data_IF_761201431271
#
_entry.id   IF_761201431271
#
_cell.length_a   1.000
_cell.length_b   1.000
_cell.length_c   1.000
_cell.angle_alpha   90.00
_cell.angle_beta   90.00
_cell.angle_gamma   90.00
#
_symmetry.space_group_name_H-M   'P 1'
#
loop_
_entity.id
_entity.type
_entity.pdbx_description
1 polymer ?
#
# COMPACT_ATOMS: atom_id res chain seq x y z
N UNK A 1 20.43 -66.00 15.24
CA UNK A 1 19.00 -65.48 15.38
C UNK A 1 19.31 -63.75 15.09
N UNK A 2 19.79 -62.57 14.31
CA UNK A 2 20.94 -61.61 14.24
C UNK A 2 19.16 -60.52 13.77
N UNK A 3 18.66 -59.69 14.91
CA UNK A 3 17.60 -59.22 14.50
C UNK A 3 18.35 -57.73 13.88
N UNK A 4 17.49 -57.67 12.54
CA UNK A 4 17.97 -56.34 11.75
C UNK A 4 16.58 -55.42 12.10
N UNK A 5 17.41 -54.24 12.88
CA UNK A 5 16.32 -52.71 13.14
C UNK A 5 16.11 -52.07 12.06
N UNK A 6 15.23 -52.18 11.26
CA UNK A 6 14.96 -51.13 9.78
C UNK A 6 15.08 -49.48 10.64
N UNK A 7 15.74 -49.01 10.54
CA UNK A 7 15.53 -47.44 10.75
C UNK A 7 14.66 -46.64 9.64
N UNK A 8 13.40 -46.70 9.94
CA UNK A 8 12.60 -45.75 8.67
C UNK A 8 13.49 -43.93 9.05
N UNK A 9 13.64 -44.09 7.39
CA UNK A 9 14.00 -42.45 7.62
C UNK A 9 12.79 -42.13 7.44
N UNK A 10 11.95 -41.36 8.21
CA UNK A 10 10.99 -40.16 7.56
C UNK A 10 11.44 -38.89 7.23
N UNK A 11 11.35 -38.67 5.73
CA UNK A 11 11.91 -37.85 5.13
C UNK A 11 10.76 -36.94 5.29
N UNK A 12 10.91 -36.23 6.08
CA UNK A 12 10.19 -34.77 6.44
C UNK A 12 10.33 -33.82 5.06
N UNK A 13 9.40 -33.37 4.76
CA UNK A 13 8.91 -32.34 3.56
C UNK A 13 9.21 -30.81 4.29
N UNK A 14 10.21 -30.47 4.00
CA UNK A 14 10.69 -29.32 4.51
C UNK A 14 10.37 -28.35 3.20
N UNK A 15 9.13 -27.71 3.31
CA UNK A 15 8.73 -26.70 2.65
C UNK A 15 10.42 -25.51 2.40
N UNK A 16 10.83 -25.22 1.10
CA UNK A 16 11.33 -23.89 1.47
C UNK A 16 10.79 -22.70 1.62
N UNK A 17 11.37 -22.36 3.11
CA UNK A 17 11.04 -20.71 3.57
C UNK A 17 11.82 -20.17 1.91
N UNK A 18 10.65 -19.12 2.01
CA UNK A 18 11.37 -17.95 0.58
C UNK A 18 12.30 -17.28 1.72
N UNK A 19 13.42 -17.56 1.46
CA UNK A 19 14.61 -16.34 2.34
C UNK A 19 14.59 -15.73 1.49
N UNK A 20 14.25 -14.36 2.49
CA UNK A 20 14.67 -12.74 2.07
C UNK A 20 15.96 -12.73 1.02
N UNK A 21 16.17 -12.30 0.26
CA UNK A 21 17.31 -12.36 -0.05
C UNK A 21 18.09 -10.65 0.28
N UNK A 22 18.57 -11.01 1.63
CA UNK A 22 19.00 -9.63 2.09
C UNK A 22 19.97 -8.90 1.57
N UNK A 23 20.38 -9.19 0.43
CA UNK A 23 21.54 -8.53 -0.54
C UNK A 23 20.68 -7.64 -1.88
N UNK A 24 19.55 -7.96 -1.69
CA UNK A 24 18.73 -7.41 -2.71
C UNK A 24 17.84 -6.26 -2.14
N UNK A 25 17.09 -6.37 -0.80
CA UNK A 25 17.10 -5.57 0.35
C UNK A 25 17.84 -4.20 0.50
N UNK A 26 19.18 -5.19 0.69
CA UNK A 26 20.20 -3.88 1.04
C UNK A 26 20.59 -2.89 0.58
N UNK A 27 20.75 -3.33 -0.97
CA UNK A 27 20.55 -2.54 -2.48
C UNK A 27 19.41 -1.43 -2.35
N UNK A 28 18.33 -2.05 -2.07
CA UNK A 28 16.63 -0.74 -2.12
C UNK A 28 16.96 -0.52 -0.69
N UNK A 29 17.22 -0.58 0.19
CA UNK A 29 17.80 0.78 1.57
C UNK A 29 18.77 1.26 1.40
N UNK A 30 19.89 1.34 0.32
CA UNK A 30 20.82 2.30 0.08
C UNK A 30 20.41 3.16 -1.26
N UNK A 31 19.45 2.90 -1.86
CA UNK A 31 18.69 3.62 -2.62
C UNK A 31 17.78 4.75 -2.13
N UNK A 32 17.51 4.57 -0.51
CA UNK A 32 16.58 5.40 0.01
C UNK A 32 17.28 6.50 0.36
N UNK A 33 16.99 7.87 0.79
CA UNK A 33 17.61 9.27 1.02
C UNK A 33 16.92 9.96 2.15
N UNK A 34 17.10 10.63 3.04
CA UNK A 34 16.44 11.73 3.61
C UNK A 34 16.29 12.91 3.14
N UNK A 35 15.41 13.34 3.03
CA UNK A 35 15.03 15.05 1.97
C UNK A 35 14.75 15.83 3.63
N UNK A 36 15.59 16.84 3.53
CA UNK A 36 15.49 17.69 4.61
C UNK A 36 15.51 19.41 4.24
N UNK A 37 14.88 19.90 5.03
CA UNK A 37 14.68 21.58 4.88
C UNK A 37 14.17 22.29 5.82
N UNK A 38 14.84 23.52 6.18
CA UNK A 38 14.40 24.61 6.71
C UNK A 38 12.85 25.29 6.96
N UNK A 39 12.05 25.05 7.28
CA UNK A 39 10.92 26.18 7.22
C UNK A 39 10.79 27.53 7.69
N UNK A 40 9.88 28.60 7.10
CA UNK A 40 9.99 30.10 7.57
C UNK A 40 10.11 30.50 9.05
N UNK A 41 10.28 29.61 10.00
CA UNK A 41 10.13 29.31 11.40
C UNK A 41 12.05 29.19 11.84
N UNK A 42 12.15 28.15 11.03
CA UNK A 42 13.86 27.95 11.55
C UNK A 42 13.62 26.68 11.87
N UNK A 43 12.86 25.72 12.15
CA UNK A 43 12.77 24.22 12.23
C UNK A 43 12.66 23.38 10.94
N UNK A 44 13.17 22.13 11.22
CA UNK A 44 13.51 21.41 10.28
C UNK A 44 12.28 20.65 9.56
N UNK A 45 11.86 20.64 8.42
CA UNK A 45 11.26 20.33 7.67
C UNK A 45 12.06 18.96 7.37
N UNK A 46 11.58 17.70 7.50
CA UNK A 46 12.14 16.24 6.54
C UNK A 46 10.93 15.28 6.09
N UNK A 47 11.59 14.91 5.45
CA UNK A 47 10.96 13.42 4.67
C UNK A 47 12.09 12.72 4.15
N UNK A 48 11.82 11.53 3.22
CA UNK A 48 12.50 10.20 2.36
C UNK A 48 12.13 10.52 1.12
N UNK A 49 13.10 10.33 0.51
CA UNK A 49 13.61 10.01 -0.82
C UNK A 49 13.91 9.07 -1.56
N UNK A 50 13.65 8.26 -2.52
CA UNK A 50 13.70 7.17 -3.24
C UNK A 50 14.67 7.53 -5.15
N UNK A 51 16.10 7.10 -4.45
CA UNK A 51 16.81 7.12 -5.62
C UNK A 51 16.39 5.88 -6.95
N UNK A 52 15.93 6.82 -7.97
CA UNK A 52 15.51 6.19 -9.37
C UNK A 52 16.50 6.04 -10.61
N UNK A 53 17.35 6.74 -10.73
CA UNK A 53 18.10 7.05 -11.48
C UNK A 53 19.49 7.95 -11.20
N UNK A 54 20.04 7.88 -11.82
CA UNK A 54 21.46 8.95 -11.52
C UNK A 54 20.97 9.92 -11.21
N UNK A 55 22.12 10.48 -10.34
CA UNK A 55 21.08 11.61 -9.83
C UNK A 55 19.56 12.34 -9.92
N UNK A 56 19.28 11.31 -10.19
CA UNK A 56 17.52 11.44 -9.61
C UNK A 56 16.53 11.19 -8.74
N UNK A 57 16.05 11.88 -7.78
CA UNK A 57 15.27 11.15 -6.61
C UNK A 57 13.62 11.17 -6.77
N UNK A 58 13.04 10.36 -6.67
CA UNK A 58 11.40 10.80 -6.39
C UNK A 58 11.32 10.73 -5.18
N UNK A 59 10.38 11.68 -4.28
CA UNK A 59 10.28 11.76 -3.23
C UNK A 59 8.30 12.58 -3.28
N UNK A 60 8.19 13.20 -2.18
CA UNK A 60 6.35 13.67 -2.32
C UNK A 60 6.34 15.08 -2.43
N UNK A 61 5.47 16.12 -3.17
CA UNK A 61 5.58 17.41 -3.39
C UNK A 61 5.83 18.19 -2.18
N UNK A 62 4.72 17.48 -1.45
CA UNK A 62 4.05 18.59 -0.36
C UNK A 62 5.16 18.52 0.55
N UNK A 63 6.49 17.96 0.56
CA UNK A 63 7.49 17.97 1.62
C UNK A 63 8.30 19.25 1.45
N UNK A 64 8.49 20.13 -0.27
CA UNK A 64 8.95 20.97 -0.68
C UNK A 64 7.91 22.79 -0.26
N UNK A 65 6.95 21.98 0.26
CA UNK A 65 6.04 23.68 0.54
C UNK A 65 6.23 24.06 1.45
N UNK A 66 7.07 23.90 2.30
CA UNK A 66 7.27 24.42 3.18
C UNK A 66 9.04 24.89 3.84
N UNK A 67 9.71 24.17 3.10
CA UNK A 67 11.00 24.90 2.76
C UNK A 67 11.83 25.32 1.81
N UNK A 68 12.49 26.65 2.29
CA UNK A 68 12.97 27.50 1.18
C UNK A 68 14.62 27.26 0.44
N UNK A 69 15.05 26.26 1.31
CA UNK A 69 16.61 25.50 0.69
C UNK A 69 16.25 23.98 1.14
N UNK A 70 15.69 23.08 0.61
CA UNK A 70 15.46 21.75 0.58
C UNK A 70 16.90 20.76 0.26
N UNK A 71 17.64 19.83 0.70
CA UNK A 71 18.18 19.61 0.42
C UNK A 71 18.37 17.99 0.49
N UNK A 72 19.27 16.56 -0.28
CA UNK A 72 18.87 15.39 -0.05
C UNK A 72 19.96 15.06 1.10
N UNK A 73 19.79 14.51 1.91
CA UNK A 73 20.67 13.62 3.26
C UNK A 73 21.05 12.49 3.23
N UNK A 74 21.98 11.71 3.87
CA UNK A 74 22.14 10.54 4.11
C UNK A 74 23.61 10.33 5.32
N UNK A 75 22.98 9.95 6.41
CA UNK A 75 23.81 10.26 7.55
C UNK A 75 23.94 11.82 7.78
N UNK A 76 25.63 12.15 7.88
CA UNK A 76 25.79 13.46 8.04
C UNK A 76 26.12 14.15 6.40
N UNK A 77 25.73 13.03 5.98
CA UNK A 77 26.41 13.71 3.93
C UNK A 77 25.28 14.32 3.76
N UNK A 78 25.37 15.82 3.02
CA UNK A 78 24.85 16.61 2.24
C UNK A 78 24.64 16.89 0.83
N UNK A 79 23.69 16.86 0.15
CA UNK A 79 23.88 16.82 -1.25
C UNK A 79 22.14 17.91 -2.25
N UNK A 80 22.94 19.20 -2.57
CA UNK A 80 22.40 19.86 -2.63
C UNK A 80 21.02 19.62 -4.21
N UNK A 81 19.82 20.24 -4.15
CA UNK A 81 19.19 19.84 -5.24
C UNK A 81 19.25 21.02 -6.11
N UNK A 82 19.06 20.37 -7.35
CA UNK A 82 18.87 21.30 -8.12
C UNK A 82 18.15 21.49 -8.91
N UNK A 83 17.20 21.00 -8.71
CA UNK A 83 15.57 21.76 -9.45
C UNK A 83 14.94 20.09 -9.28
N UNK A 84 13.78 20.50 -9.07
CA UNK A 84 12.12 19.64 -9.14
C UNK A 84 11.27 19.98 -10.09
N UNK A 85 11.15 18.08 -10.96
CA UNK A 85 9.71 18.24 -11.44
C UNK A 85 8.27 18.13 -11.06
N UNK A 86 7.79 18.82 -10.70
CA UNK A 86 6.38 19.00 -10.05
C UNK A 86 4.93 18.54 -10.56
N UNK A 87 4.50 17.34 -10.18
CA UNK A 87 3.06 16.65 -10.32
C UNK A 87 2.69 17.42 -9.03
N UNK A 88 1.77 18.28 -8.43
CA UNK A 88 0.84 18.34 -7.24
C UNK A 88 -0.07 17.87 -7.22
N UNK A 89 -0.73 17.24 -8.06
CA UNK A 89 -2.29 16.84 -8.03
C UNK A 89 -1.58 15.50 -7.38
N UNK A 90 -0.72 14.96 -7.93
CA UNK A 90 -0.55 13.14 -7.70
C UNK A 90 0.48 13.11 -6.71
N UNK A 91 0.69 14.51 -5.89
CA UNK A 91 2.24 14.99 -4.79
C UNK A 91 2.94 14.16 -5.24
N UNK A 92 3.64 14.03 -6.56
CA UNK A 92 4.93 13.42 -6.57
C UNK A 92 6.06 14.24 -7.46
N UNK A 93 7.25 14.18 -7.57
CA UNK A 93 8.50 15.53 -7.12
C UNK A 93 9.52 14.51 -7.59
N UNK A 94 9.98 14.52 -9.02
CA UNK A 94 11.12 14.30 -9.80
C UNK A 94 12.11 15.40 -9.39
N UNK A 95 12.92 14.69 -8.78
CA UNK A 95 14.28 15.37 -7.78
C UNK A 95 15.46 15.41 -8.59
N UNK A 96 16.15 16.89 -9.37
CA UNK A 96 17.37 16.43 -10.00
C UNK A 96 18.55 16.95 -8.67
N UNK A 97 19.27 16.19 -8.63
CA UNK A 97 21.03 16.75 -7.64
C UNK A 97 22.20 16.50 -8.63
N UNK A 98 23.16 17.13 -7.87
CA UNK A 98 24.57 16.93 -9.02
C UNK A 98 25.48 15.56 -7.70
N UNK A 99 26.29 14.40 -8.37
CA UNK A 99 27.08 13.83 -7.98
C UNK A 99 26.60 13.02 -6.46
N UNK A 100 25.48 12.22 -6.74
CA UNK A 100 24.72 11.24 -6.15
C UNK A 100 25.51 9.88 -6.25
N UNK A 101 26.27 9.44 -5.11
CA UNK A 101 26.60 8.27 -5.14
C UNK A 101 26.20 6.94 -4.87
N UNK A 102 24.53 7.22 -4.68
CA UNK A 102 23.91 6.13 -4.20
C UNK A 102 23.17 5.52 -5.75
N UNK A 103 23.32 3.77 -5.63
CA UNK A 103 22.69 3.03 -6.97
C UNK A 103 21.12 3.37 -6.65
N UNK A 104 20.76 3.12 -8.10
CA UNK A 104 19.03 3.30 -8.34
C UNK A 104 18.54 2.18 -7.81
N UNK A 105 17.40 2.45 -7.18
CA UNK A 105 16.21 0.99 -7.11
C UNK A 105 16.18 0.58 -8.24
N UNK A 106 15.44 -0.66 -8.41
CA UNK A 106 14.96 -1.44 -9.38
C UNK A 106 13.67 -0.67 -9.52
N UNK A 107 13.36 -0.58 -10.62
CA UNK A 107 11.72 0.09 -10.51
C UNK A 107 10.45 -1.29 -10.73
N UNK A 108 9.83 -1.29 -10.24
CA UNK A 108 8.60 -2.58 -10.41
C UNK A 108 7.54 -2.56 -11.07
N UNK A 109 6.34 -3.29 -10.65
CA UNK A 109 5.28 -2.80 -12.13
C UNK A 109 3.93 -3.02 -11.01
N UNK A 110 3.31 -1.78 -10.69
CA UNK A 110 2.29 -2.17 -9.69
C UNK A 110 1.05 -2.00 -10.10
N UNK A 111 0.79 -2.37 -11.82
CA UNK A 111 -0.08 -3.62 -12.05
C UNK A 111 -0.08 -5.00 -11.68
N UNK A 112 1.11 -5.36 -11.27
CA UNK A 112 1.20 -6.85 -11.27
C UNK A 112 0.82 -6.84 -9.82
N UNK A 113 0.75 -5.99 -8.85
CA UNK A 113 0.63 -5.88 -7.79
C UNK A 113 -0.57 -7.11 -7.06
N UNK A 114 -0.25 -8.20 -6.50
CA UNK A 114 -1.98 -8.72 -5.99
C UNK A 114 -2.33 -8.82 -4.26
N UNK A 115 -3.34 -8.61 -4.14
CA UNK A 115 -3.72 -8.46 -2.49
C UNK A 115 -3.28 -10.03 -1.94
N UNK A 116 -2.70 -9.71 -0.48
CA UNK A 116 -1.86 -10.13 0.20
C UNK A 116 -0.76 -10.11 -0.07
N UNK A 117 -0.46 -9.93 -0.84
CA UNK A 117 1.48 -9.52 -1.51
C UNK A 117 2.33 -9.08 -0.12
N UNK A 118 3.27 -9.87 0.05
CA UNK A 118 4.26 -9.00 1.05
C UNK A 118 4.72 -7.84 0.69
N UNK A 119 5.00 -7.28 1.49
CA UNK A 119 5.35 -5.49 0.65
C UNK A 119 6.80 -5.05 2.15
N UNK A 120 7.66 -4.44 1.58
CA UNK A 120 8.67 -3.33 2.94
C UNK A 120 8.66 -2.46 2.14
N UNK A 121 8.16 -1.14 3.22
CA UNK A 121 8.29 0.23 3.47
C UNK A 121 9.45 0.57 3.86
N UNK A 122 10.21 1.42 2.91
CA UNK A 122 11.32 1.88 3.42
C UNK A 122 11.53 3.31 3.42
N UNK A 123 12.20 3.76 4.49
CA UNK A 123 11.85 5.18 4.38
C UNK A 123 12.69 5.89 6.59
N UNK A 124 12.81 7.38 6.27
CA UNK A 124 13.09 8.18 6.99
C UNK A 124 12.33 8.07 8.02
N UNK A 125 11.13 7.53 8.63
CA UNK A 125 10.17 7.73 9.60
C UNK A 125 10.82 8.45 10.95
N UNK A 126 10.22 9.57 11.36
CA UNK A 126 10.23 10.42 12.56
C UNK A 126 11.80 11.24 12.23
N UNK A 127 12.23 10.95 11.04
CA UNK A 127 13.76 11.43 10.71
C UNK A 127 14.76 10.99 11.25
N UNK A 128 14.80 9.55 11.51
CA UNK A 128 15.80 8.61 11.57
C UNK A 128 17.01 8.83 10.25
N UNK A 129 17.90 9.09 10.74
CA UNK A 129 19.20 9.21 9.67
C UNK A 129 19.58 8.19 9.07
N UNK A 130 19.46 6.83 9.75
CA UNK A 130 19.05 5.33 9.06
C UNK A 130 17.57 5.24 8.57
N UNK A 131 17.49 4.82 7.42
CA UNK A 131 16.32 4.38 6.91
C UNK A 131 15.87 2.94 7.51
N UNK A 132 14.40 3.17 8.01
CA UNK A 132 13.77 2.22 8.83
C UNK A 132 12.76 1.14 7.88
N UNK A 133 12.78 0.12 8.06
CA UNK A 133 11.62 -1.03 7.67
C UNK A 133 10.59 -0.98 7.93
N UNK A 134 10.07 -1.40 7.51
CA UNK A 134 7.95 -2.08 8.34
C UNK A 134 7.94 -2.99 7.09
N UNK A 135 7.40 -4.03 7.35
CA UNK A 135 6.90 -4.97 6.68
C UNK A 135 5.08 -4.84 6.60
N UNK A 136 4.78 -5.67 6.12
CA UNK A 136 3.57 -5.51 5.32
C UNK A 136 2.72 -6.12 4.85
N UNK A 137 1.33 -6.41 3.90
CA UNK A 137 1.04 -6.81 2.71
C UNK A 137 -0.26 -5.84 2.15
N UNK A 138 0.08 -6.05 0.96
CA UNK A 138 -1.33 -4.86 0.14
C UNK A 138 -2.63 -5.81 0.40
N UNK A 139 -2.99 -4.73 1.09
CA UNK A 139 -4.49 -4.78 1.32
C UNK A 139 -5.49 -4.82 -0.27
N UNK A 140 -5.52 -3.71 -1.14
CA UNK A 140 -5.80 -3.17 -2.44
C UNK A 140 -4.98 -2.46 -2.86
N UNK A 141 -5.62 -2.64 -3.91
CA UNK A 141 -5.23 -1.15 -5.04
C UNK A 141 -6.66 -0.48 -5.44
N UNK A 142 -6.20 0.80 -5.93
CA UNK A 142 -7.28 1.56 -6.53
C UNK A 142 -6.82 2.28 -8.10
N UNK A 143 -7.74 1.76 -9.11
CA UNK A 143 -7.52 2.35 -10.20
C UNK A 143 -7.95 3.95 -10.31
N UNK A 144 -7.09 4.89 -10.52
CA UNK A 144 -6.96 6.12 -10.37
C UNK A 144 -6.30 6.77 -11.70
N UNK A 145 -6.59 7.14 -12.49
CA UNK A 145 -5.89 8.21 -13.69
C UNK A 145 -4.76 7.37 -14.01
N UNK A 146 -4.77 6.28 -14.28
CA UNK A 146 -3.56 5.39 -15.78
C UNK A 146 -2.59 4.77 -14.25
N UNK A 147 -3.50 5.20 -13.06
CA UNK A 147 -2.17 4.65 -12.27
C UNK A 147 -2.80 3.64 -10.94
N UNK A 148 -2.41 2.69 -10.46
CA UNK A 148 -3.10 1.61 -9.09
C UNK A 148 -3.02 2.25 -7.91
N UNK A 149 -3.38 3.36 -7.21
CA UNK A 149 -3.09 3.83 -5.94
C UNK A 149 -3.26 2.50 -4.86
N UNK A 150 -2.07 2.30 -4.12
CA UNK A 150 -1.84 0.97 -3.24
C UNK A 150 -2.58 1.58 -2.05
N UNK A 151 -3.16 0.80 -0.96
CA UNK A 151 -3.51 0.46 0.13
C UNK A 151 -2.81 -0.75 1.10
N UNK A 152 -1.26 -0.44 1.42
CA UNK A 152 -0.82 -1.79 2.22
C UNK A 152 -1.39 -1.34 3.90
N UNK A 153 -0.85 -3.01 4.40
CA UNK A 153 -0.65 -2.51 6.32
C UNK A 153 0.84 -2.15 6.74
N UNK A 154 1.65 -2.06 5.85
CA UNK A 154 3.16 -1.84 5.96
C UNK A 154 2.71 0.00 6.61
N UNK A 155 3.42 0.05 7.99
CA UNK A 155 2.73 0.98 8.77
C UNK A 155 3.83 2.00 8.28
N UNK A 156 3.69 3.84 8.67
CA UNK A 156 4.45 4.42 8.64
C UNK A 156 3.89 5.85 9.34
N UNK A 157 4.92 6.16 9.84
CA UNK A 157 5.03 6.96 10.60
C UNK A 157 5.32 8.96 10.19
N UNK A 158 4.73 9.71 11.07
CA UNK A 158 5.57 11.24 10.16
C UNK A 158 7.16 11.45 9.82
N UNK A 159 7.52 11.98 8.77
CA UNK A 159 8.91 11.69 8.55
C UNK A 159 8.95 10.95 7.65
N UNK A 160 7.83 9.36 7.15
CA UNK A 160 7.63 8.62 5.74
C UNK A 160 7.70 9.33 4.57
N UNK A 161 7.29 10.16 4.53
CA UNK A 161 6.71 10.92 3.17
C UNK A 161 7.72 10.42 2.38
N UNK A 162 7.98 10.06 0.77
CA UNK A 162 8.33 10.09 0.04
C UNK A 162 9.16 8.83 0.13
N UNK A 163 8.79 8.08 1.27
CA UNK A 163 9.30 6.60 1.04
C UNK A 163 8.95 5.93 0.41
N UNK A 164 10.03 4.69 0.10
CA UNK A 164 9.50 3.58 -0.97
C UNK A 164 8.82 2.69 -0.39
N UNK A 165 7.57 2.18 -0.70
CA UNK A 165 6.86 0.73 -0.75
C UNK A 165 7.80 -0.46 -2.07
N UNK A 166 8.61 -1.50 -1.49
CA UNK A 166 9.14 -2.15 -2.15
C UNK A 166 8.53 -4.19 -2.14
N UNK A 167 8.70 -5.05 -3.42
CA UNK A 167 8.46 -6.12 -3.01
C UNK A 167 9.65 -7.03 -2.29
N UNK A 168 9.20 -7.88 -2.06
CA UNK A 168 10.21 -8.84 -1.58
C UNK A 168 11.65 -9.02 -2.30
N UNK A 169 11.53 -8.81 -3.56
CA UNK A 169 12.62 -8.51 -4.40
C UNK A 169 13.84 -7.53 -4.91
N UNK A 170 12.54 -6.40 -3.80
CA UNK A 170 13.90 -5.23 -3.67
C UNK A 170 13.56 -3.83 -5.10
N UNK A 171 12.43 -4.58 -5.58
CA UNK A 171 11.86 -3.52 -6.48
C UNK A 171 10.52 -2.54 -6.30
N UNK A 172 10.77 -1.16 -6.37
CA UNK A 172 10.25 -0.21 -5.74
C UNK A 172 8.52 0.03 -6.81
N UNK A 173 7.68 -0.54 -5.81
CA UNK A 173 6.42 -0.54 -6.33
C UNK A 173 5.55 0.81 -6.46
N UNK A 174 5.97 1.60 -5.00
CA UNK A 174 5.50 2.66 -5.18
C UNK A 174 6.29 4.19 -4.34
N UNK A 175 5.76 4.98 -3.87
CA UNK A 175 5.93 5.93 -2.99
C UNK A 175 4.64 6.54 -1.96
N UNK A 176 5.06 6.03 -0.79
CA UNK A 176 4.40 6.49 0.70
C UNK A 176 4.29 7.84 0.91
N UNK A 177 2.76 8.13 0.95
CA UNK A 177 2.03 9.48 1.19
C UNK A 177 1.61 10.00 2.19
N UNK A 178 0.08 9.59 2.59
CA UNK A 178 -0.55 10.18 2.95
C UNK A 178 -1.17 8.57 4.03
N UNK A 179 -2.00 8.94 4.95
CA UNK A 179 -2.44 7.95 5.93
C UNK A 179 -3.74 9.10 6.41
N UNK A 180 -4.69 7.61 6.87
CA UNK A 180 -6.09 8.09 7.36
C UNK A 180 -5.70 8.95 8.61
N UNK A 181 -6.33 9.90 9.50
CA UNK A 181 -6.34 10.18 10.19
C UNK A 181 -6.92 9.13 11.25
N UNK A 182 -6.54 8.84 12.89
CA UNK A 182 -7.01 8.16 13.67
C UNK A 182 -5.81 7.08 13.88
N UNK A 183 -6.09 6.11 14.78
CA UNK A 183 -5.93 4.47 15.38
C UNK A 183 -7.09 4.06 15.14
N UNK A 184 -7.64 2.59 14.26
CA UNK A 184 -6.76 1.91 13.38
C UNK A 184 -6.24 3.33 12.32
N UNK A 185 -5.46 3.33 11.56
CA UNK A 185 -5.07 3.99 9.87
C UNK A 185 -5.35 2.98 9.04
N UNK A 186 -5.06 3.92 7.70
CA UNK A 186 -4.75 3.31 6.49
C UNK A 186 -3.64 3.91 5.93
N UNK A 187 -2.86 3.33 4.86
CA UNK A 187 -1.99 3.72 4.76
C UNK A 187 -1.67 3.32 3.01
N UNK A 188 -1.54 4.73 2.36
CA UNK A 188 -1.68 5.24 0.84
C UNK A 188 0.04 5.06 0.48
N UNK A 189 -0.05 4.36 -0.81
CA UNK A 189 1.15 4.64 -1.81
C UNK A 189 0.86 4.83 -2.94
N UNK A 190 1.54 5.93 -4.07
CA UNK A 190 1.65 6.50 -5.03
C UNK A 190 1.97 5.26 -6.26
N UNK A 191 1.66 4.83 -7.27
CA UNK A 191 2.12 4.11 -7.99
C UNK A 191 2.89 4.77 -9.16
N UNK A 192 4.20 4.02 -9.10
CA UNK A 192 5.82 3.93 -10.18
C UNK A 192 5.39 4.43 -11.66
N UNK A 193 4.16 4.43 -12.16
CA UNK A 193 3.37 4.21 -13.22
C UNK A 193 3.49 6.05 -13.80
N UNK A 194 3.10 6.64 -12.76
CA UNK A 194 3.25 8.64 -12.73
C UNK A 194 4.28 8.82 -12.78
N UNK A 195 5.75 8.11 -12.67
CA UNK A 195 6.85 8.35 -12.33
C UNK A 195 7.45 8.87 -13.78
N UNK A 196 7.24 8.38 -15.00
CA UNK A 196 7.24 8.49 -16.36
C UNK A 196 6.74 9.93 -16.64
N UNK A 197 5.61 10.31 -16.21
CA UNK A 197 5.23 11.51 -16.82
C UNK A 197 5.86 12.67 -16.00
N UNK A 198 6.56 13.01 -15.25
CA UNK A 198 7.24 13.82 -14.27
C UNK A 198 8.23 14.00 -15.22
N UNK A 199 9.00 14.18 -15.68
CA UNK A 199 10.46 14.02 -17.07
C UNK A 199 9.62 15.03 -17.71
N UNK A 200 8.50 14.78 -18.21
CA UNK A 200 7.87 15.85 -18.96
C UNK A 200 7.32 17.42 -18.51
N UNK A 201 7.38 17.17 -17.22
CA UNK A 201 6.90 18.72 -16.57
C UNK A 201 8.06 19.18 -16.61
N UNK A 202 7.68 20.63 -16.59
CA UNK A 202 8.71 22.02 -16.02
C UNK A 202 9.52 22.03 -14.90
N UNK A 203 10.61 22.46 -15.36
CA UNK A 203 11.47 22.07 -14.34
C UNK A 203 11.73 23.68 -13.60
N UNK A 204 11.67 23.24 -12.27
CA UNK A 204 12.03 24.02 -11.26
C UNK A 204 12.69 24.34 -10.27
N UNK A 205 12.88 25.53 -9.97
CA UNK A 205 14.58 25.68 -8.87
C UNK A 205 14.16 26.65 -7.95
N UNK A 206 12.82 27.44 -7.22
CA UNK A 206 12.30 27.98 -7.21
C UNK A 206 11.50 27.16 -5.60
N UNK A 207 12.07 27.60 -4.72
CA UNK A 207 11.16 26.84 -3.23
C UNK A 207 10.88 28.03 -2.64
N UNK A 208 9.71 28.09 -1.98
CA UNK A 208 8.95 26.47 -1.65
C UNK A 208 7.87 26.58 -3.06
N UNK A 209 7.42 25.01 -3.41
CA UNK A 209 6.61 25.10 -4.36
C UNK A 209 5.29 25.24 -3.29
N UNK A 210 4.48 24.96 -4.59
CA UNK A 210 2.60 25.93 -4.08
C UNK A 210 1.60 24.36 -4.73
N UNK A 211 0.51 24.21 -4.02
CA UNK A 211 -0.36 23.16 -5.11
C UNK A 211 -0.52 22.31 -3.79
N UNK A 212 -1.82 21.87 -4.37
CA UNK A 212 -2.58 20.65 -3.74
C UNK A 212 -2.59 19.31 -4.38
N UNK A 213 -2.97 18.28 -3.23
CA UNK A 213 -2.81 17.31 -4.12
C UNK A 213 -4.01 17.00 -3.87
N UNK A 214 -4.61 15.47 -4.78
CA UNK A 214 -5.94 15.12 -4.63
C UNK A 214 -6.29 14.53 -3.21
N UNK A 215 -5.49 14.23 -2.70
CA UNK A 215 -5.91 13.59 -0.74
C UNK A 215 -6.18 14.65 -0.02
N UNK A 216 -5.76 16.16 -0.35
CA UNK A 216 -6.09 16.91 0.43
C UNK A 216 -7.24 18.18 0.14
N UNK A 217 -8.07 17.16 -0.84
CA UNK A 217 -9.36 17.64 -1.54
C UNK A 217 -10.31 17.36 -0.65
N UNK A 218 -11.44 18.34 -0.32
CA UNK A 218 -12.91 18.13 0.26
C UNK A 218 -13.37 17.15 0.33
N UNK A 219 -13.73 16.24 1.72
CA UNK A 219 -14.01 15.26 1.84
C UNK A 219 -14.62 14.28 0.35
N UNK A 220 -15.90 15.31 -0.06
CA UNK A 220 -16.83 15.18 -0.92
C UNK A 220 -16.20 15.02 -2.73
N UNK A 221 -14.94 15.61 -2.90
CA UNK A 221 -13.96 15.55 -4.11
C UNK A 221 -12.65 14.94 -3.57
N UNK A 222 -12.62 14.49 -3.07
CA UNK A 222 -11.79 13.18 -2.90
C UNK A 222 -12.28 11.79 -4.02
N UNK A 223 -11.17 11.08 -4.51
CA UNK A 223 -11.68 9.52 -5.10
C UNK A 223 -12.43 8.89 -4.01
N UNK A 224 -13.51 8.26 -4.54
CA UNK A 224 -14.07 7.11 -3.97
C UNK A 224 -13.34 6.37 -2.58
N UNK A 225 -12.65 5.52 -3.16
CA UNK A 225 -12.29 4.69 -2.14
C UNK A 225 -11.20 5.95 -1.18
N UNK A 226 -10.93 6.60 -1.22
CA UNK A 226 -10.74 8.02 -0.18
C UNK A 226 -11.52 8.01 0.60
N UNK A 227 -13.34 8.37 0.57
CA UNK A 227 -14.44 8.63 1.20
C UNK A 227 -14.96 7.31 1.68
N UNK A 228 -14.76 6.28 1.64
CA UNK A 228 -14.72 4.67 2.12
C UNK A 228 -13.86 4.75 3.47
N UNK A 229 -12.68 5.36 3.16
CA UNK A 229 -12.22 4.84 4.77
C UNK A 229 -12.64 5.55 6.18
N UNK A 230 -13.01 7.05 6.32
CA UNK A 230 -13.58 7.78 7.47
C UNK A 230 -14.40 7.09 8.06
N UNK A 231 -15.55 6.83 6.92
CA UNK A 231 -16.84 6.25 7.51
C UNK A 231 -16.63 4.65 8.10
N UNK A 232 -15.82 4.15 7.08
CA UNK A 232 -15.09 2.64 7.94
C UNK A 232 -14.70 2.28 9.21
N UNK A 233 -13.98 3.42 9.25
CA UNK A 233 -12.94 4.08 10.57
C UNK A 233 -13.79 3.93 11.84
N UNK A 234 -15.00 4.74 11.90
CA UNK A 234 -15.49 5.15 12.42
C UNK A 234 -16.64 4.52 12.99
N UNK A 235 -17.64 3.47 11.98
CA UNK A 235 -18.45 2.51 12.02
C UNK A 235 -19.15 2.88 11.41
N UNK A 236 -19.30 3.91 10.52
CA UNK A 236 -20.60 4.82 10.09
C UNK A 236 -21.12 4.09 9.16
N UNK A 237 -21.84 3.00 9.05
CA UNK A 237 -22.16 1.76 8.11
C UNK A 237 -23.16 2.90 7.03
N UNK A 238 -24.35 3.67 7.75
CA UNK A 238 -25.07 4.44 6.88
C UNK A 238 -24.47 5.05 5.84
N UNK A 239 -22.97 6.02 6.06
CA UNK A 239 -22.10 6.93 5.50
C UNK A 239 -21.19 6.23 4.34
N UNK A 240 -20.95 5.21 5.11
CA UNK A 240 -20.03 3.89 4.04
C UNK A 240 -21.10 3.41 2.81
N UNK A 241 -22.50 3.14 3.11
CA UNK A 241 -23.39 2.65 1.97
C UNK A 241 -23.87 3.59 1.02
N UNK A 242 -23.79 4.60 1.07
CA UNK A 242 -23.74 6.62 0.78
C UNK A 242 -22.68 6.28 -0.25
N UNK A 243 -21.87 6.18 0.38
CA UNK A 243 -20.95 6.51 -0.47
C UNK A 243 -20.12 5.43 -1.33
N UNK A 244 -20.11 4.23 -1.11
CA UNK A 244 -20.65 2.52 -1.97
C UNK A 244 -21.24 2.82 -3.21
N UNK A 245 -22.76 3.13 -2.75
CA UNK A 245 -23.66 3.43 -3.78
C UNK A 245 -23.58 4.32 -4.63
N UNK A 246 -22.82 5.09 -4.55
CA UNK A 246 -22.54 6.52 -5.33
C UNK A 246 -21.49 6.14 -6.16
N UNK A 247 -20.17 5.55 -6.15
CA UNK A 247 -19.49 4.89 -6.45
C UNK A 247 -19.32 3.95 -7.82
N UNK A 248 -20.72 2.68 -6.91
CA UNK A 248 -21.39 1.86 -8.01
C UNK A 248 -22.02 2.50 -8.68
N UNK A 249 -22.64 3.44 -8.68
CA UNK A 249 -23.37 4.54 -9.75
C UNK A 249 -22.47 5.59 -10.63
N UNK A 250 -21.38 5.25 -10.04
CA UNK A 250 -20.38 6.51 -11.03
C UNK A 250 -19.56 5.15 -11.79
N UNK A 251 -18.95 4.52 -11.23
CA UNK A 251 -18.33 3.21 -11.67
C UNK A 251 -18.88 1.49 -11.26
N UNK A 252 -19.44 0.93 -12.17
CA UNK A 252 -20.49 -0.05 -11.86
C UNK A 252 -19.40 -1.61 -11.94
N UNK A 253 -18.57 -1.33 -12.45
CA UNK A 253 -17.46 -2.14 -12.77
C UNK A 253 -16.72 -2.47 -11.77
N UNK A 254 -16.20 -1.58 -10.78
CA UNK A 254 -15.68 -1.49 -9.87
C UNK A 254 -15.60 -2.39 -8.28
N UNK A 255 -15.22 -3.61 -8.41
CA UNK A 255 -14.80 -4.66 -7.11
C UNK A 255 -14.67 -4.09 -6.27
N UNK A 256 -13.92 -2.98 -5.83
CA UNK A 256 -13.81 -2.82 -4.44
C UNK A 256 -15.30 -1.82 -4.10
N UNK A 257 -16.07 -1.17 -5.28
CA UNK A 257 -16.87 -0.51 -4.52
C UNK A 257 -18.76 -1.39 -3.95
N UNK A 258 -18.77 -2.21 -4.64
CA UNK A 258 -19.36 -3.73 -4.59
C UNK A 258 -18.98 -4.62 -3.07
N UNK A 259 -17.48 -4.36 -2.89
CA UNK A 259 -16.98 -5.12 -1.59
C UNK A 259 -17.92 -3.73 -0.17
N UNK A 260 -17.36 -2.73 -0.82
CA UNK A 260 -17.67 -1.89 0.57
C UNK A 260 -19.04 -1.88 0.63
N UNK A 261 -19.93 -2.25 -0.44
CA UNK A 261 -21.11 -2.03 -0.24
C UNK A 261 -21.81 -3.39 0.75
N UNK A 262 -20.83 -4.23 0.52
CA UNK A 262 -20.91 -5.06 1.14
C UNK A 262 -20.77 -5.48 2.63
N UNK A 263 -19.69 -4.75 2.94
CA UNK A 263 -19.32 -4.70 4.42
C UNK A 263 -20.16 -3.19 4.92
N UNK A 264 -20.66 -2.33 4.13
CA UNK A 264 -22.09 -1.50 4.99
C UNK A 264 -22.94 -2.24 5.03
N UNK A 265 -23.74 -3.36 4.25
CA UNK A 265 -24.81 -3.78 4.53
C UNK A 265 -24.60 -4.98 5.93
N UNK A 266 -23.36 -5.89 5.72
CA UNK A 266 -22.82 -6.59 7.03
C UNK A 266 -23.08 -5.83 7.97
N UNK A 267 -22.59 -4.67 8.07
CA UNK A 267 -22.71 -4.36 9.55
C UNK A 267 -24.07 -3.49 10.04
N UNK A 268 -24.77 -3.85 8.97
CA UNK A 268 -26.48 -2.89 9.36
C UNK A 268 -27.23 -4.32 9.30
N UNK A 269 -26.46 -5.62 9.72
CA UNK A 269 -27.11 -6.76 9.60
C UNK A 269 -27.95 -7.21 8.33
N UNK A 270 -27.81 -6.45 7.32
CA UNK A 270 -28.67 -6.65 5.77
C UNK A 270 -27.60 -8.14 5.55
N UNK A 271 -27.77 -9.10 6.28
CA UNK A 271 -26.35 -10.51 5.33
C UNK A 271 -27.34 -10.98 3.81
N UNK A 272 -28.33 -10.54 3.63
CA UNK A 272 -28.78 -11.31 2.28
C UNK A 272 -28.25 -10.47 1.39
N UNK A 273 -28.44 -8.77 1.41
CA UNK A 273 -27.88 -8.00 0.76
C UNK A 273 -26.35 -8.16 0.88
N UNK A 274 -25.69 -7.91 1.11
CA UNK A 274 -24.07 -8.55 1.69
C UNK A 274 -23.89 -9.48 0.86
N UNK A 275 -24.13 -10.02 1.14
CA UNK A 275 -23.69 -11.82 0.22
C UNK A 275 -23.88 -11.27 -1.45
N UNK A 276 -25.24 -10.72 -1.96
CA UNK A 276 -25.09 -9.97 -3.23
C UNK A 276 -24.61 -9.07 -3.82
N UNK A 277 -24.13 -8.48 -2.61
CA UNK A 277 -22.77 -6.95 -3.14
C UNK A 277 -21.23 -8.03 -3.27
N UNK A 278 -21.40 -8.70 -2.05
CA UNK A 278 -19.72 -9.00 -2.15
C UNK A 278 -19.62 -10.66 -3.42
N UNK A 279 -20.65 -10.70 -3.88
CA UNK A 279 -21.34 -11.54 -4.75
C UNK A 279 -20.82 -10.97 -6.38
N UNK A 280 -21.62 -10.05 -6.35
CA UNK A 280 -20.86 -8.69 -7.69
C UNK A 280 -19.40 -8.71 -7.69
N UNK A 281 -18.64 -8.46 -6.08
CA UNK A 281 -17.15 -7.75 -6.28
C UNK A 281 -16.53 -9.36 -6.44
N UNK A 282 -17.01 -10.43 -6.50
CA UNK A 282 -16.25 -11.60 -6.88
C UNK A 282 -16.70 -11.62 -8.47
N UNK A 283 -17.57 -11.46 -9.04
CA UNK A 283 -18.14 -11.45 -9.96
C UNK A 283 -16.82 -10.54 -10.93
N UNK A 284 -16.24 -9.69 -10.52
CA UNK A 284 -16.07 -8.21 -11.27
C UNK A 284 -14.38 -8.57 -10.68
N UNK A 285 -13.93 -9.64 -9.83
CA UNK A 285 -12.50 -9.37 -9.70
C UNK A 285 -12.57 -10.91 -8.27
N UNK A 286 -11.99 -12.39 -9.31
CA UNK A 286 -12.31 -13.87 -8.68
C UNK A 286 -10.89 -13.51 -7.46
N UNK A 287 -9.93 -12.71 -7.85
CA UNK A 287 -9.02 -12.68 -6.79
C UNK A 287 -9.22 -11.80 -5.43
N UNK A 288 -10.60 -11.40 -5.26
CA UNK A 288 -10.68 -10.36 -4.26
C UNK A 288 -10.96 -11.63 -2.81
N UNK A 289 -10.27 -11.84 -2.66
CA UNK A 289 -10.14 -12.55 -1.34
C UNK A 289 -10.75 -11.71 0.22
N UNK A 290 -11.15 -10.70 0.29
CA UNK A 290 -11.63 -9.96 1.03
C UNK A 290 -13.08 -10.21 1.36
N UNK A 291 -13.60 -10.13 0.03
CA UNK A 291 -15.22 -10.55 -0.41
C UNK A 291 -15.23 -12.29 -0.16
N UNK A 292 -14.75 -13.12 -0.93
CA UNK A 292 -14.28 -14.28 -1.04
C UNK A 292 -14.42 -14.62 0.88
N UNK A 293 -13.46 -13.84 1.68
CA UNK A 293 -13.99 -14.22 3.38
C UNK A 293 -15.03 -14.02 3.58
N UNK A 294 -15.32 -12.42 3.61
CA UNK A 294 -16.68 -12.27 3.71
C UNK A 294 -17.94 -13.35 3.39
N UNK A 295 -18.28 -13.48 2.41
CA UNK A 295 -19.09 -14.43 1.75
C UNK A 295 -19.44 -16.06 2.60
N UNK A 296 -17.59 -16.91 2.75
CA UNK A 296 -17.55 -17.60 3.22
C UNK A 296 -17.87 -17.81 5.09
N UNK A 297 -17.61 -16.64 5.56
CA UNK A 297 -17.98 -16.20 6.84
C UNK A 297 -19.61 -16.20 7.05
N UNK A 298 -20.12 -15.77 5.99
CA UNK A 298 -22.07 -15.47 5.81
C UNK A 298 -22.16 -17.14 6.04
N UNK A 299 -21.85 -17.34 4.94
CA UNK A 299 -21.76 -18.96 4.62
C UNK A 299 -22.07 -20.05 5.99
N UNK A 300 -20.75 -19.62 6.89
CA UNK A 300 -20.63 -20.42 8.08
C UNK A 300 -21.93 -19.92 9.27
N UNK A 301 -21.96 -18.78 9.15
CA UNK A 301 -23.43 -17.94 10.37
C UNK A 301 -24.59 -18.83 9.74
N UNK A 302 -24.55 -18.96 8.26
CA UNK A 302 -26.12 -19.77 7.44
C UNK A 302 -26.03 -21.18 8.06
N UNK A 303 -24.90 -21.80 8.30
CA UNK A 303 -25.09 -23.60 7.86
C UNK A 303 -24.95 -23.90 6.76
N UNK A 304 -24.44 -22.92 5.41
CA UNK A 304 -24.41 -22.98 4.01
C UNK A 304 -23.25 -23.58 3.70
N UNK A 305 -23.15 -24.82 4.16
CA UNK A 305 -21.93 -25.81 3.78
C UNK A 305 -21.19 -26.00 2.40
N UNK A 306 -22.01 -25.91 1.69
CA UNK A 306 -21.81 -26.08 -0.25
C UNK A 306 -21.49 -24.42 -0.21
N UNK A 307 -22.02 -23.36 0.10
CA UNK A 307 -21.32 -21.91 -0.02
C UNK A 307 -19.83 -21.72 0.57
N UNK A 308 -19.72 -22.27 1.91
CA UNK A 308 -18.54 -22.38 2.33
C UNK A 308 -17.41 -22.98 2.06
N UNK A 309 -17.60 -24.11 1.19
CA UNK A 309 -16.92 -24.66 0.66
C UNK A 309 -16.22 -24.18 -0.69
N UNK A 310 -17.41 -23.85 -1.28
CA UNK A 310 -17.04 -22.53 -2.60
C UNK A 310 -15.91 -21.75 -2.55
N UNK A 311 -16.06 -21.01 -1.52
CA UNK A 311 -15.61 -20.13 -0.47
C UNK A 311 -13.73 -20.20 -0.10
N UNK A 312 -13.92 -21.21 0.04
CA UNK A 312 -12.31 -22.15 0.76
C UNK A 312 -11.83 -22.53 -0.38
N UNK A 313 -12.61 -23.36 -1.25
CA UNK A 313 -11.73 -23.32 -2.66
C UNK A 313 -11.24 -22.69 -3.45
N UNK A 314 -12.53 -21.39 -3.39
CA UNK A 314 -11.72 -19.77 -4.28
C UNK A 314 -10.60 -19.31 -3.81
N UNK A 315 -10.69 -19.46 -2.38
CA UNK A 315 -9.20 -18.62 -1.61
C UNK A 315 -8.07 -19.55 -1.80
N UNK A 316 -8.37 -21.07 -1.73
CA UNK A 316 -7.03 -22.21 -1.68
C UNK A 316 -6.53 -21.72 -3.80
N UNK A 317 -7.43 -21.11 -4.47
CA UNK A 317 -6.53 -20.74 -5.89
C UNK A 317 -6.01 -19.65 -5.61
N UNK A 318 -6.32 -18.77 -4.98
CA UNK A 318 -5.49 -17.70 -5.05
C UNK A 318 -4.12 -17.45 -4.16
N UNK A 319 -4.02 -18.16 -2.95
CA UNK A 319 -3.26 -18.49 -1.91
C UNK A 319 -3.61 -19.59 -1.12
N UNK A 320 -2.55 -20.66 -1.17
CA UNK A 320 -2.93 -21.77 -0.07
C UNK A 320 -3.06 -21.56 1.55
N UNK A 321 -1.95 -20.71 1.67
CA UNK A 321 -1.72 -19.85 2.93
C UNK A 321 -2.99 -19.28 3.59
N UNK A 322 -3.13 -18.04 2.60
CA UNK A 322 -4.76 -17.53 2.86
C UNK A 322 -5.64 -17.92 3.06
N UNK A 323 -6.06 -19.44 2.39
CA UNK A 323 -6.95 -20.61 2.92
C UNK A 323 -6.46 -21.06 4.33
N UNK A 324 -5.47 -21.54 4.46
CA UNK A 324 -5.31 -22.01 5.84
C UNK A 324 -5.72 -21.37 7.09
N UNK A 325 -5.28 -19.83 7.09
CA UNK A 325 -5.80 -18.51 7.79
C UNK A 325 -7.52 -18.62 8.01
N UNK A 326 -8.14 -18.57 6.56
CA UNK A 326 -9.20 -18.53 6.64
C UNK A 326 -9.99 -19.59 7.52
N UNK A 327 -9.47 -20.85 7.20
CA UNK A 327 -10.38 -22.46 8.49
C UNK A 327 -9.64 -22.05 9.35
N UNK A 328 -8.47 -21.56 9.71
CA UNK A 328 -8.11 -21.55 11.33
C UNK A 328 -9.35 -20.22 11.76
N UNK A 329 -9.53 -19.67 11.16
CA UNK A 329 -10.85 -18.21 11.71
C UNK A 329 -11.72 -18.89 12.16
N UNK A 330 -12.66 -19.80 10.89
CA UNK A 330 -13.73 -20.29 10.97
C UNK A 330 -13.91 -21.04 11.90
N UNK A 331 -12.82 -21.73 12.52
CA UNK A 331 -12.71 -22.87 13.50
C UNK A 331 -12.68 -22.21 15.06
N UNK A 332 -12.62 -20.37 15.22
CA UNK A 332 -12.58 -20.07 16.32
C UNK A 332 -13.93 -19.77 16.88
N UNK A 333 -14.77 -20.52 17.57
CA UNK A 333 -15.63 -19.71 18.19
C UNK A 333 -15.91 -18.93 19.25
N UNK A 334 -16.09 -17.88 18.95
CA UNK A 334 -16.89 -16.23 19.30
C UNK A 334 -15.58 -15.57 20.51
N UNK A 335 -14.26 -15.80 20.11
CA UNK A 335 -12.63 -15.19 21.28
C UNK A 335 -11.84 -15.17 20.37
N UNK A 336 -11.99 -14.26 19.36
CA UNK A 336 -10.55 -13.91 18.86
C UNK A 336 -10.55 -12.83 18.30
#
# INVERSE_FOLDING_TARGET
>A
MRATLLLIITLGYISPALALDQAKILKSLQSVVMIRGYNSNGGLAYGSGVVIAKNKVITNCHIFRTTKQPWIARGEDSYEILNVQADRWHDLCLVSAHALPFAPAPIGNSKLIKRGQEVLSIGHSNGVPNPLTSAGAIKTTYDFERGNVIRSSAKFLMGASGSGIFDLEGNLLGINTFKTPGRPAYFYSLPVEWIAQLEKLPVETKFPITGKAFWEEEDLQKPFFMQVAIPELNQDWLKLFEVAKRWIDADPKNTEAWYELGVAHENLGQLDEAKNAYRESVLLDENNSDALFRLGAIAQIQGDNESLNHANIAIARIDESLAKEFNKMLSCNFTC
#
